data_IF_368303644255
#
_entry.id   IF_368303644255
#
_cell.length_a   1.000
_cell.length_b   1.000
_cell.length_c   1.000
_cell.angle_alpha   90.00
_cell.angle_beta   90.00
_cell.angle_gamma   90.00
#
_symmetry.space_group_name_H-M   'P 1'
#
loop_
_entity.id
_entity.type
_entity.pdbx_description
1 polymer ?
#
# COMPACT_ATOMS: atom_id res chain seq x y z
N UNK A 1 -28.63 76.60 -30.64
CA UNK A 1 -28.53 75.23 -30.53
C UNK A 1 -27.60 74.76 -31.45
N UNK A 2 -26.73 74.12 -31.68
CA UNK A 2 -25.86 73.15 -32.66
C UNK A 2 -25.98 72.18 -32.19
N UNK A 3 -26.79 71.14 -33.21
CA UNK A 3 -26.70 69.86 -32.72
C UNK A 3 -25.83 69.03 -32.79
N UNK A 4 -25.43 67.53 -32.31
CA UNK A 4 -24.82 66.93 -31.92
C UNK A 4 -23.83 65.94 -33.21
N UNK A 5 -23.06 65.96 -33.69
CA UNK A 5 -22.52 65.37 -34.26
C UNK A 5 -22.20 63.96 -34.26
N UNK A 6 -23.04 62.95 -35.03
CA UNK A 6 -22.70 61.95 -34.86
C UNK A 6 -22.08 60.97 -35.68
N UNK A 7 -20.92 61.20 -35.74
CA UNK A 7 -19.59 60.94 -36.63
C UNK A 7 -18.59 60.37 -35.32
N UNK A 8 -18.55 59.05 -35.44
CA UNK A 8 -17.52 58.23 -34.90
C UNK A 8 -17.89 56.94 -34.02
N UNK A 9 -18.55 56.26 -34.06
CA UNK A 9 -18.69 55.27 -33.66
C UNK A 9 -18.47 54.46 -34.37
N UNK A 10 -16.77 53.92 -34.74
CA UNK A 10 -16.08 52.83 -35.59
C UNK A 10 -16.01 51.79 -34.57
N UNK A 11 -17.26 50.20 -34.71
CA UNK A 11 -16.74 49.44 -33.59
C UNK A 11 -15.04 48.89 -33.64
N UNK A 12 -14.32 48.58 -32.55
CA UNK A 12 -13.03 48.19 -33.20
C UNK A 12 -12.68 46.70 -33.58
N UNK A 13 -11.70 46.51 -34.14
CA UNK A 13 -11.51 45.41 -34.98
C UNK A 13 -11.61 44.47 -33.15
N UNK A 14 -12.38 43.37 -33.98
CA UNK A 14 -12.60 42.14 -33.22
C UNK A 14 -11.24 41.41 -33.02
N UNK A 15 -10.49 41.46 -32.08
CA UNK A 15 -9.58 40.89 -32.12
C UNK A 15 -9.85 39.63 -31.55
N UNK A 16 -9.72 39.01 -32.88
CA UNK A 16 -9.61 36.76 -33.43
C UNK A 16 -9.38 35.98 -32.72
N UNK A 17 -10.39 36.35 -31.11
CA UNK A 17 -10.22 34.84 -29.98
C UNK A 17 -9.80 33.68 -30.50
N UNK A 18 -8.73 33.74 -31.00
CA UNK A 18 -8.21 31.89 -31.62
C UNK A 18 -8.67 30.90 -30.50
N UNK A 19 -9.00 30.49 -29.91
CA UNK A 19 -9.15 29.79 -28.76
C UNK A 19 -7.74 28.86 -28.99
N UNK A 20 -7.03 29.68 -27.98
CA UNK A 20 -5.96 28.31 -28.05
C UNK A 20 -5.94 27.07 -27.96
N UNK A 21 -5.85 26.05 -28.98
CA UNK A 21 -6.23 24.76 -29.14
C UNK A 21 -5.59 24.44 -28.32
N UNK A 22 -6.07 23.96 -27.08
CA UNK A 22 -5.06 23.22 -25.71
C UNK A 22 -4.72 21.91 -26.76
N UNK A 23 -3.27 22.29 -27.04
CA UNK A 23 -2.95 21.02 -27.66
C UNK A 23 -2.54 19.82 -26.16
N UNK A 24 -3.35 19.28 -26.25
CA UNK A 24 -3.11 17.74 -24.95
C UNK A 24 -1.72 17.51 -26.05
N UNK A 25 -0.89 18.15 -25.20
CA UNK A 25 0.53 17.25 -25.25
C UNK A 25 0.28 16.02 -24.96
N UNK A 26 0.62 14.90 -25.58
CA UNK A 26 1.00 13.43 -25.50
C UNK A 26 1.38 13.16 -23.96
N UNK A 27 0.35 12.84 -23.17
CA UNK A 27 1.46 12.21 -21.90
C UNK A 27 2.18 11.65 -21.97
N UNK A 28 3.20 11.37 -21.94
CA UNK A 28 4.42 10.39 -22.16
C UNK A 28 4.50 9.20 -21.17
N UNK A 29 4.34 8.61 -21.92
CA UNK A 29 3.60 6.74 -21.46
C UNK A 29 4.71 6.92 -20.89
N UNK A 30 4.90 6.91 -19.23
CA UNK A 30 6.09 6.42 -18.43
C UNK A 30 6.34 5.08 -18.61
N UNK A 31 7.76 4.58 -19.36
CA UNK A 31 7.91 3.17 -19.52
C UNK A 31 7.60 2.49 -18.56
N UNK A 32 7.18 1.15 -19.02
CA UNK A 32 6.36 0.17 -18.37
C UNK A 32 7.67 -0.82 -17.17
N UNK A 33 8.67 -0.43 -17.90
CA UNK A 33 9.88 -1.08 -16.90
C UNK A 33 11.02 0.22 -16.42
N UNK A 34 9.95 0.49 -15.50
CA UNK A 34 10.98 1.63 -14.75
C UNK A 34 11.60 0.49 -13.20
N UNK A 35 12.49 1.69 -12.91
CA UNK A 35 12.84 0.84 -11.77
C UNK A 35 11.69 0.47 -10.37
N UNK A 36 10.60 1.38 -10.16
CA UNK A 36 9.99 0.90 -9.10
C UNK A 36 8.89 0.37 -10.03
N UNK A 37 8.56 -0.11 -10.73
CA UNK A 37 8.03 -1.03 -11.51
C UNK A 37 8.42 -2.43 -11.75
N UNK A 38 9.71 -2.29 -11.65
CA UNK A 38 10.37 -3.81 -11.42
C UNK A 38 10.06 -4.57 -9.78
N UNK A 39 10.47 -3.77 -9.23
CA UNK A 39 10.66 -4.01 -7.66
C UNK A 39 8.98 -4.31 -6.94
N UNK A 40 8.25 -3.55 -7.91
CA UNK A 40 6.62 -4.14 -7.54
C UNK A 40 6.31 -5.75 -8.12
N UNK A 41 6.83 -5.46 -9.53
CA UNK A 41 6.56 -7.01 -10.05
C UNK A 41 7.62 -8.20 -9.27
N UNK A 42 8.58 -7.82 -8.88
CA UNK A 42 9.61 -8.90 -8.18
C UNK A 42 9.33 -9.13 -6.69
N UNK A 43 8.29 -7.77 -5.96
CA UNK A 43 7.71 -8.25 -4.87
C UNK A 43 5.96 -9.74 -5.80
N UNK A 44 5.62 -8.91 -6.76
CA UNK A 44 4.45 -10.11 -7.29
C UNK A 44 4.72 -11.62 -7.33
N UNK A 45 6.01 -11.39 -7.71
CA UNK A 45 6.65 -12.53 -7.75
C UNK A 45 7.35 -13.64 -6.40
N UNK A 46 7.89 -12.86 -5.55
CA UNK A 46 8.30 -13.40 -4.37
C UNK A 46 7.18 -13.98 -3.44
N UNK A 47 5.66 -13.60 -3.93
CA UNK A 47 4.48 -14.32 -3.18
C UNK A 47 4.27 -15.68 -3.34
N UNK A 48 4.42 -15.40 -4.20
CA UNK A 48 3.93 -17.67 -4.84
C UNK A 48 5.17 -18.37 -4.48
N UNK A 49 6.52 -17.52 -4.54
CA UNK A 49 7.87 -18.30 -4.30
C UNK A 49 7.50 -18.29 -2.76
N UNK A 50 7.61 -17.19 -1.73
CA UNK A 50 7.43 -17.51 -0.59
C UNK A 50 6.84 -18.53 -0.14
N UNK A 51 5.40 -19.13 -0.55
CA UNK A 51 4.18 -19.70 -0.30
C UNK A 51 4.71 -21.15 -0.79
N UNK A 52 5.13 -21.22 -1.89
CA UNK A 52 5.87 -22.38 -2.12
C UNK A 52 6.80 -22.87 -1.10
N UNK A 53 7.58 -21.90 -0.95
CA UNK A 53 8.46 -22.45 0.68
C UNK A 53 8.21 -22.98 1.48
N UNK A 54 7.26 -22.39 2.04
CA UNK A 54 6.64 -22.56 3.31
C UNK A 54 5.26 -23.78 3.19
N UNK A 55 5.17 -23.96 1.83
CA UNK A 55 4.88 -25.61 2.23
C UNK A 55 5.28 -26.59 2.62
N UNK A 56 6.96 -26.72 2.92
CA UNK A 56 7.43 -27.50 3.08
C UNK A 56 7.63 -27.43 5.14
N UNK A 57 7.30 -26.94 5.53
CA UNK A 57 7.18 -26.33 7.08
C UNK A 57 8.12 -27.04 7.97
N UNK A 58 8.40 -28.18 7.43
CA UNK A 58 9.39 -29.19 8.26
C UNK A 58 10.92 -28.74 7.71
N UNK A 59 11.25 -28.20 6.50
CA UNK A 59 12.70 -27.89 6.01
C UNK A 59 12.88 -26.79 6.83
N UNK A 60 14.05 -26.45 7.40
CA UNK A 60 15.04 -25.49 7.75
C UNK A 60 15.08 -24.62 6.76
N UNK A 61 15.84 -25.13 5.68
CA UNK A 61 16.09 -24.26 4.67
C UNK A 61 15.45 -23.85 4.45
N UNK A 62 13.94 -24.05 3.36
CA UNK A 62 13.09 -23.80 3.01
C UNK A 62 12.33 -22.52 4.07
N UNK A 63 12.75 -22.38 5.55
CA UNK A 63 12.03 -21.41 6.68
C UNK A 63 13.11 -20.72 6.20
N UNK A 64 14.54 -20.39 6.24
CA UNK A 64 15.21 -19.87 6.30
C UNK A 64 15.30 -18.94 4.72
N UNK A 65 14.89 -19.55 3.88
CA UNK A 65 15.02 -18.91 2.51
C UNK A 65 13.66 -18.33 2.38
N UNK A 66 12.66 -19.09 2.34
CA UNK A 66 11.18 -17.84 2.96
C UNK A 66 11.71 -16.48 3.74
N UNK A 67 11.83 -16.47 4.93
CA UNK A 67 12.50 -15.30 5.26
C UNK A 67 13.09 -14.48 4.71
N UNK A 68 14.59 -14.87 4.26
CA UNK A 68 15.21 -14.06 2.90
C UNK A 68 14.45 -13.75 1.73
N UNK A 69 13.51 -14.21 1.50
CA UNK A 69 12.22 -13.71 0.55
C UNK A 69 11.93 -12.63 1.05
N UNK A 70 11.40 -12.77 2.00
CA UNK A 70 10.04 -12.08 2.73
C UNK A 70 10.73 -10.19 3.27
N UNK A 71 12.16 -10.58 3.97
CA UNK A 71 12.63 -9.47 4.47
C UNK A 71 12.89 -8.57 2.81
N UNK A 72 13.51 -9.20 1.91
CA UNK A 72 13.93 -8.73 0.74
C UNK A 72 12.56 -7.77 0.08
N UNK A 73 11.35 -8.75 0.47
CA UNK A 73 10.42 -8.03 -0.16
C UNK A 73 10.24 -6.95 0.52
N UNK A 74 9.76 -6.47 1.73
CA UNK A 74 9.89 -5.94 2.78
C UNK A 74 10.31 -4.89 2.41
N UNK A 75 12.11 -4.97 2.40
CA UNK A 75 12.85 -3.91 2.26
C UNK A 75 12.29 -3.39 0.66
N UNK A 76 11.74 -4.19 -0.54
CA UNK A 76 11.85 -3.64 -1.57
C UNK A 76 10.82 -2.65 -1.61
N UNK A 77 9.88 -3.07 -0.77
CA UNK A 77 9.00 -2.21 -0.68
C UNK A 77 8.63 -0.81 0.22
N UNK A 78 10.01 -0.70 1.18
CA UNK A 78 10.38 0.51 1.55
C UNK A 78 11.12 0.98 0.92
N UNK A 79 11.76 0.92 -0.07
CA UNK A 79 12.72 1.77 -1.18
C UNK A 79 11.97 2.24 -2.52
N UNK A 80 10.84 1.31 -2.75
CA UNK A 80 10.06 1.35 -3.91
C UNK A 80 9.57 3.00 -3.23
N UNK A 81 8.60 3.05 -2.30
CA UNK A 81 8.07 4.07 -2.09
C UNK A 81 9.26 5.52 -1.78
N UNK A 82 10.67 5.43 -1.60
CA UNK A 82 11.15 6.12 -1.34
C UNK A 82 11.83 6.66 -2.55
N UNK A 83 12.27 5.63 -3.88
CA UNK A 83 12.61 6.04 -4.91
C UNK A 83 11.19 6.94 -6.29
N UNK A 84 10.32 6.27 -5.75
CA UNK A 84 8.96 6.67 -7.07
C UNK A 84 8.96 8.38 -6.37
N UNK A 85 9.41 8.50 -5.36
CA UNK A 85 8.92 10.32 -4.44
C UNK A 85 9.99 10.70 -4.74
N UNK A 86 11.15 10.22 -4.77
CA UNK A 86 12.53 10.80 -5.23
C UNK A 86 12.40 11.21 -6.74
N UNK A 87 12.31 10.72 -7.38
CA UNK A 87 12.39 10.54 -8.98
C UNK A 87 10.85 10.80 -9.91
N UNK A 88 10.01 10.79 -9.12
CA UNK A 88 8.84 11.14 -9.90
C UNK A 88 8.56 10.01 -10.91
N UNK A 89 9.08 9.20 -10.88
CA UNK A 89 8.62 7.89 -12.05
C UNK A 89 7.69 6.96 -11.62
N UNK A 90 6.51 7.39 -11.07
CA UNK A 90 5.57 6.47 -11.32
C UNK A 90 4.47 6.29 -11.91
N UNK A 91 4.85 4.63 -12.61
CA UNK A 91 3.69 4.18 -14.02
C UNK A 91 2.24 4.45 -13.58
N UNK A 92 1.18 4.56 -14.06
CA UNK A 92 -0.02 4.51 -13.52
C UNK A 92 -0.53 2.76 -13.43
N UNK A 93 0.39 1.57 -14.22
CA UNK A 93 0.24 0.29 -13.58
C UNK A 93 0.72 0.24 -12.37
N UNK A 94 1.95 0.92 -11.99
CA UNK A 94 2.87 0.47 -10.88
C UNK A 94 1.81 0.87 -9.64
N UNK A 95 1.50 2.27 -9.53
CA UNK A 95 0.63 2.83 -8.80
C UNK A 95 -0.60 1.79 -8.35
N UNK A 96 -1.12 1.48 -8.99
CA UNK A 96 -2.15 0.29 -9.23
C UNK A 96 -2.32 -1.06 -8.62
N UNK A 97 -0.71 -1.59 -8.73
CA UNK A 97 0.14 -3.31 -8.75
C UNK A 97 0.45 -2.30 -6.97
N UNK A 98 1.17 -1.46 -6.58
CA UNK A 98 1.85 -1.58 -5.27
C UNK A 98 0.66 -1.95 -3.94
N UNK A 99 -0.13 -0.98 -3.79
CA UNK A 99 -1.23 -1.49 -2.80
C UNK A 99 -1.48 -2.64 -3.00
N UNK A 100 -1.27 -3.70 -3.93
CA UNK A 100 -2.17 -4.62 -4.27
C UNK A 100 -0.88 -5.64 -3.91
N UNK A 101 0.09 -5.37 -4.19
CA UNK A 101 0.92 -6.75 -4.29
C UNK A 101 1.45 -6.46 -2.34
N UNK A 102 1.41 -5.54 -1.81
CA UNK A 102 1.69 -5.71 -0.25
C UNK A 102 1.07 -5.95 0.40
N UNK A 103 -0.16 -6.10 0.07
CA UNK A 103 -1.82 -6.73 1.25
C UNK A 103 -1.17 -8.55 0.54
N UNK A 104 -1.05 -8.21 -0.62
CA UNK A 104 -1.01 -10.09 -1.51
C UNK A 104 -0.26 -11.05 -0.54
N UNK A 105 1.16 -10.01 -0.50
CA UNK A 105 2.20 -10.38 0.52
C UNK A 105 2.04 -11.06 2.17
N UNK A 106 1.30 -9.93 3.01
CA UNK A 106 0.78 -10.27 4.18
C UNK A 106 -0.27 -11.58 4.30
N UNK A 107 -1.08 -11.22 3.17
CA UNK A 107 -2.31 -12.11 3.30
C UNK A 107 -1.73 -13.50 3.05
N UNK A 108 -1.20 -13.60 1.63
CA UNK A 108 -0.30 -14.68 1.51
C UNK A 108 0.67 -15.62 2.91
N UNK A 109 1.25 -14.54 3.56
CA UNK A 109 2.31 -15.01 4.55
C UNK A 109 1.35 -15.77 5.78
N UNK A 110 0.86 -14.78 6.24
CA UNK A 110 -0.83 -14.89 7.22
C UNK A 110 -1.62 -16.45 7.21
N UNK A 111 -1.95 -16.50 5.47
CA UNK A 111 -2.34 -17.63 5.33
C UNK A 111 -1.93 -19.20 5.50
N UNK A 112 -0.86 -18.73 4.83
CA UNK A 112 0.52 -20.27 4.80
C UNK A 112 0.70 -20.48 6.26
N UNK A 113 1.28 -19.37 7.21
CA UNK A 113 1.22 -19.33 8.76
C UNK A 113 0.43 -19.92 10.04
N UNK A 114 -0.88 -19.69 8.82
CA UNK A 114 -1.89 -20.40 10.08
C UNK A 114 -1.97 -21.79 8.99
N UNK A 115 -2.34 -22.12 7.60
CA UNK A 115 -2.16 -23.35 7.17
C UNK A 115 -1.07 -24.83 7.77
N UNK A 116 -0.07 -23.82 8.03
CA UNK A 116 1.38 -24.72 8.50
C UNK A 116 1.15 -24.85 9.95
N UNK A 117 0.08 -23.97 10.91
CA UNK A 117 -0.06 -24.47 12.30
C UNK A 117 1.19 -23.44 12.91
N UNK A 118 1.77 -22.64 12.53
CA UNK A 118 2.98 -22.14 13.36
C UNK A 118 1.93 -20.63 13.99
N UNK A 119 0.50 -20.20 13.29
CA UNK A 119 -0.34 -19.57 13.69
C UNK A 119 -1.82 -20.39 14.08
N UNK A 120 -2.15 -20.83 15.23
CA UNK A 120 -2.80 -21.80 16.53
C UNK A 120 -3.82 -21.11 17.37
N UNK A 121 -4.90 -21.92 17.20
CA UNK A 121 -5.97 -21.55 18.26
C UNK A 121 -6.21 -20.13 18.20
N UNK A 122 -6.13 -19.20 19.46
CA UNK A 122 -7.00 -18.04 19.67
C UNK A 122 -5.88 -16.80 18.70
N UNK A 123 -4.45 -17.36 18.05
CA UNK A 123 -3.97 -16.56 17.82
C UNK A 123 -4.16 -16.51 16.19
N UNK A 124 -5.37 -17.17 15.76
CA UNK A 124 -5.70 -17.15 14.74
C UNK A 124 -6.68 -15.86 14.18
N UNK A 125 -7.59 -15.77 15.73
CA UNK A 125 -8.35 -14.47 15.63
C UNK A 125 -7.28 -12.93 15.26
N UNK A 126 -6.02 -12.75 15.73
CA UNK A 126 -5.16 -11.48 15.49
C UNK A 126 -4.86 -11.69 13.96
N UNK A 127 -4.55 -12.88 13.38
CA UNK A 127 -4.31 -13.06 11.82
C UNK A 127 -5.76 -12.10 11.18
N UNK A 128 -6.80 -12.82 11.59
CA UNK A 128 -7.81 -12.37 10.57
C UNK A 128 -8.27 -11.29 11.20
N UNK A 129 -8.08 -10.09 12.52
CA UNK A 129 -8.05 -9.01 12.66
C UNK A 129 -7.94 -7.93 11.65
N UNK A 130 -5.98 -8.58 12.03
CA UNK A 130 -5.28 -7.56 10.81
C UNK A 130 -5.83 -7.69 9.52
N UNK A 131 -6.10 -8.81 8.77
CA UNK A 131 -6.23 -9.12 7.35
C UNK A 131 -8.10 -8.70 6.79
N UNK A 132 -8.79 -8.48 7.82
CA UNK A 132 -10.59 -8.02 7.32
C UNK A 132 -9.91 -5.99 8.11
N UNK A 133 -9.27 -5.78 8.82
CA UNK A 133 -8.86 -4.26 8.59
C UNK A 133 -7.65 -3.96 7.64
N UNK A 134 -6.94 -4.16 7.40
CA UNK A 134 -5.95 -3.84 5.95
C UNK A 134 -6.67 -3.75 4.63
N UNK A 135 -7.72 -4.68 4.58
CA UNK A 135 -8.51 -4.54 2.78
C UNK A 135 -9.26 -3.84 2.98
N UNK A 136 -10.27 -3.05 3.82
CA UNK A 136 -11.23 -2.28 3.25
C UNK A 136 -10.62 -1.08 4.30
N UNK A 137 -9.58 -0.48 4.91
CA UNK A 137 -9.07 0.35 5.02
C UNK A 137 -7.74 0.97 4.08
N UNK A 138 -7.47 0.12 3.17
CA UNK A 138 -6.81 0.46 1.91
C UNK A 138 -7.62 0.77 0.86
N UNK A 139 -8.50 0.28 0.39
CA UNK A 139 -9.74 0.64 -0.34
C UNK A 139 -10.27 1.66 0.23
N UNK A 140 -10.66 2.16 0.80
CA UNK A 140 -10.98 3.22 1.81
C UNK A 140 -9.64 4.66 1.24
N UNK A 141 -8.72 3.93 1.64
CA UNK A 141 -7.38 5.27 1.16
C UNK A 141 -7.50 5.83 0.16
N UNK A 142 -7.73 4.02 -0.77
CA UNK A 142 -7.44 4.15 -2.73
C UNK A 142 -8.70 5.73 -3.56
N UNK A 143 -10.23 5.42 -2.86
CA UNK A 143 -11.03 5.61 -2.90
C UNK A 143 -11.20 7.61 -2.52
N UNK A 144 -10.55 7.79 -1.26
CA UNK A 144 -10.63 8.85 -0.35
C UNK A 144 -9.40 9.65 -1.80
N UNK A 145 -8.42 8.83 -1.85
CA UNK A 145 -7.23 9.64 -2.93
C UNK A 145 -7.62 10.08 -4.49
N UNK A 146 -8.93 8.78 -4.72
CA UNK A 146 -9.29 9.49 -6.11
C UNK A 146 -10.01 10.85 -5.83
N UNK A 147 -10.49 10.91 -5.10
CA UNK A 147 -11.56 12.56 -4.29
C UNK A 147 -10.63 13.32 -4.18
N UNK A 148 -9.08 13.34 -4.07
CA UNK A 148 -8.09 14.41 -3.50
C UNK A 148 -8.57 14.81 -1.90
N UNK A 149 -9.06 14.18 -1.04
CA UNK A 149 -9.41 14.24 0.05
C UNK A 149 -7.78 13.12 0.85
N UNK A 150 -6.88 14.47 1.42
CA UNK A 150 -5.79 13.97 2.12
C UNK A 150 -6.12 13.47 3.30
N UNK A 151 -5.96 12.06 4.06
CA UNK A 151 -6.45 11.77 5.23
C UNK A 151 -4.85 11.77 5.65
N UNK A 152 -4.24 12.68 6.62
CA UNK A 152 -2.96 12.42 7.53
C UNK A 152 -2.77 10.91 7.70
N UNK A 153 -1.32 10.72 7.84
CA UNK A 153 -1.11 9.25 8.02
C UNK A 153 -0.39 9.35 9.63
N UNK A 154 -1.06 8.71 10.97
CA UNK A 154 -0.63 8.72 11.93
C UNK A 154 1.18 8.12 12.09
N UNK A 155 1.61 8.89 12.93
CA UNK A 155 2.64 8.01 13.47
C UNK A 155 2.89 6.39 14.12
N UNK A 156 1.61 6.51 14.47
CA UNK A 156 1.03 4.79 15.14
C UNK A 156 1.24 3.91 13.73
N UNK A 157 0.37 4.76 12.76
CA UNK A 157 -0.09 3.55 11.54
C UNK A 157 1.82 3.17 10.90
N UNK A 158 2.22 4.23 11.31
CA UNK A 158 3.77 3.43 10.63
C UNK A 158 4.11 2.21 11.58
N UNK A 159 4.37 2.67 13.24
CA UNK A 159 4.57 1.63 13.86
C UNK A 159 4.01 0.30 13.49
N UNK A 160 2.98 0.66 13.41
CA UNK A 160 1.47 -0.46 13.59
C UNK A 160 2.38 -1.50 12.53
N UNK A 161 2.54 -1.11 10.93
CA UNK A 161 3.28 -2.01 9.85
C UNK A 161 4.64 -2.25 10.23
N UNK A 162 5.37 -1.58 11.18
CA UNK A 162 6.46 -2.28 11.30
C UNK A 162 6.50 -2.79 11.94
N UNK A 163 5.55 -3.01 12.89
CA UNK A 163 5.78 -4.16 14.14
C UNK A 163 5.38 -5.40 13.72
N UNK A 164 3.98 -5.45 12.49
CA UNK A 164 3.67 -6.51 11.87
C UNK A 164 4.25 -7.30 10.74
N UNK A 165 5.28 -6.71 10.39
CA UNK A 165 6.12 -7.28 9.20
C UNK A 165 7.30 -7.95 10.47
N UNK A 166 7.49 -7.53 11.54
CA UNK A 166 8.80 -7.90 12.29
C UNK A 166 8.06 -9.61 12.69
N UNK A 167 6.75 -9.10 13.15
CA UNK A 167 5.74 -10.11 13.51
C UNK A 167 6.01 -11.41 12.57
N UNK A 168 5.82 -10.95 11.60
CA UNK A 168 5.86 -12.00 10.42
C UNK A 168 6.77 -12.59 10.02
N UNK A 169 8.18 -11.65 10.49
CA UNK A 169 9.50 -12.47 10.11
C UNK A 169 9.70 -13.42 11.24
N UNK A 170 9.49 -12.95 12.35
CA UNK A 170 9.88 -14.54 13.44
C UNK A 170 8.52 -15.49 12.89
N UNK A 171 7.75 -15.01 13.08
CA UNK A 171 6.53 -16.30 12.35
C UNK A 171 7.37 -16.82 11.64
N UNK A 172 7.45 -16.45 10.11
CA UNK A 172 8.47 -17.33 9.42
C UNK A 172 9.21 -18.22 9.33
N UNK A 173 10.17 -17.81 10.02
CA UNK A 173 11.37 -18.01 10.56
C UNK A 173 10.45 -19.45 11.48
N UNK A 174 9.65 -19.42 12.29
CA UNK A 174 9.41 -20.52 13.28
C UNK A 174 10.03 -21.08 13.54
N UNK A 175 9.97 -22.56 13.15
CA UNK A 175 10.51 -23.64 13.91
C UNK A 175 12.24 -23.94 14.00
N UNK A 176 12.61 -23.38 12.63
CA UNK A 176 14.16 -23.37 12.17
C UNK A 176 14.24 -21.87 12.77
N UNK A 177 13.67 -20.73 12.71
CA UNK A 177 14.17 -19.80 14.38
C UNK A 177 14.37 -20.38 15.82
N UNK A 178 13.27 -21.13 16.40
CA UNK A 178 13.67 -21.58 17.70
C UNK A 178 15.20 -22.29 17.65
N UNK A 179 16.13 -22.65 16.66
CA UNK A 179 16.98 -23.05 16.83
C UNK A 179 18.08 -22.16 17.61
N UNK A 180 18.27 -21.19 16.48
CA UNK A 180 19.00 -19.91 16.79
C UNK A 180 18.28 -19.07 18.00
N UNK A 181 17.05 -18.60 18.07
CA UNK A 181 16.68 -18.14 19.08
C UNK A 181 15.72 -18.51 19.82
N UNK A 182 15.92 -19.25 21.01
CA UNK A 182 14.44 -20.04 21.66
C UNK A 182 13.67 -18.92 21.92
N UNK A 183 12.80 -19.25 21.76
CA UNK A 183 11.29 -18.52 22.17
C UNK A 183 11.34 -17.40 20.99
N UNK A 184 11.12 -17.37 19.34
CA UNK A 184 11.27 -17.06 18.60
C UNK A 184 9.41 -17.28 18.20
N UNK A 185 9.01 -18.05 18.41
CA UNK A 185 7.04 -18.58 17.66
C UNK A 185 6.90 -17.28 19.04
N UNK A 186 7.23 -17.77 19.83
CA UNK A 186 6.36 -16.58 21.31
C UNK A 186 6.73 -15.33 21.13
N UNK A 187 7.95 -15.34 20.63
CA UNK A 187 7.61 -13.06 19.83
C UNK A 187 7.05 -12.90 18.95
N UNK A 188 7.08 -13.77 17.67
CA UNK A 188 6.40 -13.57 16.69
C UNK A 188 4.53 -13.53 17.12
N UNK A 189 4.60 -14.57 17.86
CA UNK A 189 2.49 -14.36 18.72
C UNK A 189 2.37 -13.16 19.35
N UNK A 190 3.28 -13.01 20.12
CA UNK A 190 3.30 -11.27 20.73
C UNK A 190 3.20 -10.41 19.96
N UNK A 191 4.03 -9.96 19.03
CA UNK A 191 3.99 -9.10 18.42
C UNK A 191 3.15 -9.07 17.62
N UNK A 192 2.34 -10.71 17.20
CA UNK A 192 0.79 -10.34 16.21
C UNK A 192 -0.11 -10.28 16.26
N UNK A 193 -0.28 -10.33 18.08
CA UNK A 193 -1.54 -9.73 18.80
C UNK A 193 -1.24 -7.93 18.82
N UNK A 194 0.11 -7.79 19.13
CA UNK A 194 0.17 -6.69 19.56
C UNK A 194 -0.01 -5.67 18.12
N UNK A 195 0.61 -6.44 16.83
CA UNK A 195 -0.01 -5.56 15.54
C UNK A 195 -1.27 -5.71 15.39
N UNK A 196 -2.37 -6.31 15.77
CA UNK A 196 -3.68 -6.46 15.65
C UNK A 196 -4.79 -5.55 16.62
N UNK A 197 -4.02 -5.06 17.64
CA UNK A 197 -4.61 -3.98 18.77
C UNK A 197 -3.86 -2.77 18.28
N UNK A 198 -2.36 -2.79 17.41
CA UNK A 198 -2.70 -1.16 17.06
C UNK A 198 -3.10 -0.95 15.54
N UNK A 199 -3.70 -2.46 14.84
CA UNK A 199 -3.85 -2.45 13.74
C UNK A 199 -5.65 -1.75 13.77
N UNK A 200 -6.20 -2.49 15.30
CA UNK A 200 -7.56 -2.01 15.55
C UNK A 200 -7.96 -0.57 15.43
N UNK A 201 -7.09 0.03 16.53
CA UNK A 201 -6.53 1.54 16.98
C UNK A 201 -6.99 1.92 15.50
N UNK A 202 -5.78 2.02 14.74
CA UNK A 202 -5.52 2.96 13.34
C UNK A 202 -6.20 2.84 12.63
N UNK A 203 -7.12 1.65 12.64
CA UNK A 203 -8.38 1.33 11.93
C UNK A 203 -9.88 1.88 12.27
N UNK A 204 -9.81 2.13 13.50
CA UNK A 204 -11.47 2.96 13.76
C UNK A 204 -11.36 4.58 13.63
N UNK A 205 -9.68 5.20 13.69
CA UNK A 205 -9.44 6.43 13.34
C UNK A 205 -9.89 7.15 12.31
N UNK A 206 -9.20 6.24 10.85
CA UNK A 206 -9.54 6.11 9.71
C UNK A 206 -10.62 6.10 9.28
N UNK A 207 -11.55 5.21 9.60
CA UNK A 207 -12.79 4.83 8.99
C UNK A 207 -13.75 5.91 9.31
N UNK A 208 -13.60 6.39 11.01
CA UNK A 208 -14.06 7.41 11.44
C UNK A 208 -13.88 8.54 10.78
N UNK A 209 -12.61 9.09 10.55
CA UNK A 209 -12.43 10.16 9.96
C UNK A 209 -12.70 9.96 8.09
N UNK A 210 -12.75 8.93 7.09
CA UNK A 210 -12.74 8.95 6.02
C UNK A 210 -14.67 8.63 5.96
N UNK A 211 -15.21 8.06 6.91
CA UNK A 211 -16.52 8.05 6.37
C UNK A 211 -17.51 8.93 6.61
N UNK A 212 -16.53 10.09 7.85
CA UNK A 212 -17.47 11.22 7.71
C UNK A 212 -17.37 12.32 5.86
N UNK A 213 -16.37 11.98 5.18
CA UNK A 213 -16.18 12.79 3.98
C UNK A 213 -16.86 11.97 3.02
N UNK A 214 -17.36 10.37 3.38
CA UNK A 214 -17.81 9.91 2.31
C UNK A 214 -19.23 10.33 2.66
N UNK A 215 -19.84 10.82 3.50
CA UNK A 215 -21.73 10.78 3.56
C UNK A 215 -21.78 12.41 4.57
N UNK A 216 -21.23 13.33 4.23
CA UNK A 216 -20.75 14.45 3.59
C UNK A 216 -20.83 15.23 2.60
N UNK A 217 -20.48 14.34 1.39
CA UNK A 217 -20.31 14.64 0.25
C UNK A 217 -21.71 15.16 -0.34
N UNK A 218 -21.90 16.39 -0.81
CA UNK A 218 -23.33 16.37 -1.34
C UNK A 218 -23.20 15.95 -2.70
N UNK A 219 -23.36 14.81 -3.51
CA UNK A 219 -23.58 15.31 -4.50
C UNK A 219 -25.13 14.73 -5.10
#
# INVERSE_FOLDING_TARGET
MPEPDIKALTPAPRSDFTPAMNAVLPRRRSPAWTLANCLTYGRLVAVPVMVALLFWPESHTARWTALGVFVVAAITDYLDGYVARTYHQSSALGRMLDPIADKLLVSACLLMLAADHTIIGSSVWAAIVILCREVPVSGLREYLAELKVGVPVSRIAKWKTTVQLVSLGFLVAGPAGETVLPGTERIGIALLWLAAVLTIWTGWDYMRAGIKHVIDDPR
#
